data_IF_843752565022
#
_entry.id   IF_843752565022
#
_cell.length_a   1.000
_cell.length_b   1.000
_cell.length_c   1.000
_cell.angle_alpha   90.00
_cell.angle_beta   90.00
_cell.angle_gamma   90.00
#
_symmetry.space_group_name_H-M   'P 1'
#
loop_
_entity.id
_entity.type
_entity.pdbx_description
1 polymer ?
#
# COMPACT_ATOMS: atom_id res chain seq x y z
N UNK A 1 -66.06 21.47 -63.90
CA UNK A 1 -64.34 20.73 -63.98
C UNK A 1 -64.14 20.62 -62.56
N UNK A 2 -64.13 19.63 -62.20
CA UNK A 2 -63.40 18.87 -61.14
C UNK A 2 -62.09 19.21 -60.27
N UNK A 3 -61.98 20.43 -59.82
CA UNK A 3 -60.80 20.59 -59.00
C UNK A 3 -60.20 19.19 -57.80
N UNK A 4 -60.97 18.42 -57.52
CA UNK A 4 -60.63 17.26 -56.41
C UNK A 4 -59.39 16.72 -57.14
N UNK A 5 -59.66 15.87 -58.15
CA UNK A 5 -58.31 15.07 -58.41
C UNK A 5 -56.99 16.02 -59.01
N UNK A 6 -56.89 16.88 -58.82
CA UNK A 6 -55.93 18.09 -58.93
C UNK A 6 -55.43 18.59 -57.73
N UNK A 7 -56.44 18.80 -56.36
CA UNK A 7 -56.16 18.89 -55.13
C UNK A 7 -54.97 17.57 -54.79
N UNK A 8 -55.40 16.04 -54.92
CA UNK A 8 -55.15 15.02 -54.89
C UNK A 8 -53.94 14.69 -55.28
N UNK A 9 -53.68 14.71 -56.66
CA UNK A 9 -52.22 14.59 -57.23
C UNK A 9 -51.48 15.63 -56.62
N UNK A 10 -51.62 16.87 -56.05
CA UNK A 10 -50.60 18.32 -55.40
C UNK A 10 -50.01 17.37 -54.51
N UNK A 11 -51.67 16.66 -53.46
CA UNK A 11 -51.11 16.28 -51.87
C UNK A 11 -49.87 14.94 -52.55
N UNK A 12 -50.27 14.29 -53.39
CA UNK A 12 -49.93 13.16 -53.03
C UNK A 12 -47.88 13.19 -53.91
N UNK A 13 -47.47 13.98 -54.52
CA UNK A 13 -46.59 14.44 -55.32
C UNK A 13 -45.75 15.42 -54.00
N UNK A 14 -46.45 16.15 -53.27
CA UNK A 14 -45.83 16.83 -52.27
C UNK A 14 -45.42 16.40 -51.17
N UNK A 15 -46.03 15.13 -50.45
CA UNK A 15 -45.96 14.07 -49.38
C UNK A 15 -44.45 13.15 -49.98
N UNK A 16 -44.58 12.95 -51.68
CA UNK A 16 -43.30 12.06 -52.12
C UNK A 16 -42.02 12.81 -51.78
N UNK A 17 -42.03 14.04 -52.58
CA UNK A 17 -41.08 15.36 -51.98
C UNK A 17 -40.20 15.35 -51.27
N UNK A 18 -41.38 15.26 -49.95
CA UNK A 18 -40.70 15.67 -48.41
C UNK A 18 -40.03 14.20 -48.54
N UNK A 19 -40.59 13.06 -48.46
CA UNK A 19 -40.23 11.76 -48.18
C UNK A 19 -38.87 11.50 -49.05
N UNK A 20 -38.51 11.66 -50.29
CA UNK A 20 -37.09 12.13 -50.93
C UNK A 20 -36.28 12.65 -49.98
N UNK A 21 -36.67 14.51 -49.94
CA UNK A 21 -35.93 14.99 -48.97
C UNK A 21 -35.28 14.32 -47.66
N UNK A 22 -36.41 13.70 -46.94
CA UNK A 22 -35.81 13.42 -45.83
C UNK A 22 -34.70 12.29 -45.80
N UNK A 23 -35.12 11.35 -46.73
CA UNK A 23 -34.47 10.40 -47.03
C UNK A 23 -32.71 10.83 -47.61
N UNK A 24 -32.60 12.06 -48.40
CA UNK A 24 -31.25 12.40 -48.64
C UNK A 24 -30.64 12.74 -47.34
N UNK A 25 -31.58 13.81 -46.79
CA UNK A 25 -30.92 14.26 -45.46
C UNK A 25 -30.19 12.87 -44.57
N UNK A 26 -31.26 11.83 -44.34
CA UNK A 26 -30.93 10.68 -43.32
C UNK A 26 -29.23 10.08 -43.90
N UNK A 27 -29.46 9.81 -45.13
CA UNK A 27 -28.29 9.62 -45.94
C UNK A 27 -26.72 10.61 -45.71
N UNK A 28 -27.45 11.81 -45.98
CA UNK A 28 -26.26 12.76 -45.50
C UNK A 28 -25.67 12.54 -44.10
N UNK A 29 -26.41 12.65 -43.55
CA UNK A 29 -26.22 12.07 -42.10
C UNK A 29 -25.36 10.93 -41.45
N UNK A 30 -25.90 9.44 -42.41
CA UNK A 30 -25.37 8.24 -41.56
C UNK A 30 -23.69 8.42 -42.69
N UNK A 31 -23.29 9.39 -43.96
CA UNK A 31 -22.25 9.86 -43.99
C UNK A 31 -21.28 10.19 -42.94
N UNK A 32 -21.74 11.34 -42.62
CA UNK A 32 -21.15 12.69 -41.88
C UNK A 32 -20.86 11.65 -40.47
N UNK A 33 -21.30 10.74 -40.02
CA UNK A 33 -21.44 10.43 -38.93
C UNK A 33 -20.43 8.97 -38.91
N UNK A 34 -20.04 8.28 -40.40
CA UNK A 34 -19.15 7.31 -40.73
C UNK A 34 -17.56 7.70 -40.32
N UNK A 35 -17.98 9.21 -41.27
CA UNK A 35 -17.20 10.25 -41.41
C UNK A 35 -16.83 10.10 -39.75
N UNK A 36 -16.96 11.35 -38.93
CA UNK A 36 -16.78 11.04 -37.83
C UNK A 36 -15.74 10.13 -37.05
N UNK A 37 -16.46 8.78 -36.93
CA UNK A 37 -16.12 7.53 -36.36
C UNK A 37 -14.62 7.53 -37.12
N UNK A 38 -14.58 7.49 -38.40
CA UNK A 38 -13.32 7.27 -39.00
C UNK A 38 -12.18 8.48 -38.46
N UNK A 39 -13.00 9.31 -38.68
CA UNK A 39 -11.42 10.20 -37.54
C UNK A 39 -11.07 10.31 -36.22
N UNK A 40 -11.89 9.80 -35.41
CA UNK A 40 -12.19 9.46 -34.14
C UNK A 40 -11.39 8.21 -33.81
N UNK A 41 -10.98 7.18 -34.76
CA UNK A 41 -10.62 5.76 -34.51
C UNK A 41 -9.17 6.26 -35.26
N UNK A 42 -9.14 7.25 -36.05
CA UNK A 42 -7.64 7.69 -36.76
C UNK A 42 -7.11 8.48 -35.70
N UNK A 43 -7.33 9.79 -34.77
CA UNK A 43 -6.96 10.16 -33.62
C UNK A 43 -7.01 9.60 -32.69
N UNK A 44 -7.44 8.48 -32.33
CA UNK A 44 -6.89 7.63 -31.07
C UNK A 44 -6.07 6.61 -31.10
N UNK A 45 -5.72 5.69 -33.00
CA UNK A 45 -4.49 5.38 -33.15
C UNK A 45 -3.62 5.78 -33.16
N UNK A 46 -3.23 7.66 -33.49
CA UNK A 46 -2.56 8.54 -33.24
C UNK A 46 -1.85 8.74 -31.99
N UNK A 47 -2.80 9.01 -30.74
CA UNK A 47 -2.73 9.72 -29.93
C UNK A 47 -2.60 8.16 -28.78
N UNK A 48 -2.70 6.44 -29.01
CA UNK A 48 -2.61 5.54 -28.91
C UNK A 48 -0.91 5.04 -29.26
N UNK A 49 -0.32 5.59 -30.21
CA UNK A 49 0.92 6.00 -31.04
C UNK A 49 1.72 6.53 -30.03
N UNK A 50 1.72 7.48 -29.45
CA UNK A 50 2.02 8.74 -28.71
C UNK A 50 2.25 9.33 -27.32
N UNK A 51 1.87 7.95 -26.51
CA UNK A 51 1.42 8.27 -24.96
C UNK A 51 2.07 6.53 -24.02
N UNK A 52 2.75 5.81 -24.96
CA UNK A 52 3.38 4.69 -24.13
C UNK A 52 4.89 4.61 -24.51
N UNK A 53 5.54 4.62 -23.97
CA UNK A 53 6.63 4.34 -24.43
C UNK A 53 7.01 2.51 -23.92
N UNK A 54 7.65 2.33 -25.47
CA UNK A 54 7.44 0.56 -25.78
C UNK A 54 8.03 0.28 -24.83
N UNK A 55 6.86 -1.23 -24.14
CA UNK A 55 7.53 -1.70 -23.28
C UNK A 55 9.23 -2.95 -23.15
N UNK A 56 9.85 -2.11 -22.25
CA UNK A 56 11.56 -2.17 -22.60
C UNK A 56 11.87 -3.90 -22.98
N UNK A 57 12.80 -4.38 -24.01
CA UNK A 57 12.81 -5.56 -24.09
C UNK A 57 13.60 -6.25 -22.67
N UNK A 58 13.33 -7.61 -22.75
CA UNK A 58 13.73 -8.69 -21.58
C UNK A 58 15.44 -8.07 -21.30
N UNK A 59 16.42 -7.62 -22.39
CA UNK A 59 17.61 -7.58 -22.25
C UNK A 59 17.91 -6.48 -21.43
N UNK A 60 16.79 -5.09 -21.88
CA UNK A 60 17.29 -4.09 -20.65
C UNK A 60 16.92 -4.19 -19.77
N UNK A 61 16.33 -4.62 -19.22
CA UNK A 61 15.69 -5.14 -18.22
C UNK A 61 16.80 -5.83 -17.29
N UNK A 62 17.30 -7.04 -17.73
CA UNK A 62 18.46 -7.87 -16.94
C UNK A 62 19.82 -6.71 -16.91
N UNK A 63 19.88 -5.80 -18.11
CA UNK A 63 21.40 -4.46 -17.88
C UNK A 63 20.88 -4.10 -16.75
N UNK A 64 19.53 -3.68 -16.40
CA UNK A 64 18.81 -2.33 -15.32
C UNK A 64 19.46 -3.29 -13.93
N UNK A 65 19.00 -4.32 -13.80
CA UNK A 65 19.01 -5.24 -12.34
C UNK A 65 20.58 -5.22 -12.61
N UNK A 66 21.33 -5.90 -13.15
CA UNK A 66 23.06 -5.93 -12.98
C UNK A 66 23.54 -4.65 -12.87
N UNK A 67 23.61 -3.48 -13.15
CA UNK A 67 23.65 -2.12 -12.88
C UNK A 67 23.50 -1.50 -11.21
N UNK A 68 22.00 -2.01 -10.94
CA UNK A 68 21.41 -1.68 -9.60
C UNK A 68 22.25 -2.43 -8.67
N UNK A 69 22.33 -3.64 -9.00
CA UNK A 69 22.98 -4.84 -8.21
C UNK A 69 24.22 -4.64 -8.02
N UNK A 70 24.77 -3.89 -8.70
CA UNK A 70 26.75 -3.14 -8.86
C UNK A 70 26.80 -2.03 -8.24
N UNK A 71 25.99 -1.02 -8.48
CA UNK A 71 25.60 0.11 -7.61
C UNK A 71 25.67 -0.10 -6.01
N UNK A 72 24.31 -1.07 -5.90
CA UNK A 72 24.15 -1.28 -4.35
C UNK A 72 25.14 -2.04 -3.47
N UNK A 73 26.23 -2.83 -4.15
CA UNK A 73 27.37 -3.58 -3.71
C UNK A 73 28.29 -2.65 -3.61
N UNK A 74 28.51 -1.76 -4.40
CA UNK A 74 29.46 -0.76 -3.69
C UNK A 74 29.18 0.13 -2.94
N UNK A 75 27.81 0.75 -2.99
CA UNK A 75 27.30 1.55 -1.46
C UNK A 75 27.31 0.88 -0.29
N UNK A 76 27.13 -0.52 -0.16
CA UNK A 76 27.01 -1.46 1.43
C UNK A 76 28.80 -1.58 1.53
N UNK A 77 29.39 -1.69 0.46
CA UNK A 77 30.91 -1.81 0.84
C UNK A 77 31.75 -0.67 1.20
N UNK A 78 31.08 0.82 0.86
CA UNK A 78 31.42 1.67 1.75
C UNK A 78 31.04 2.04 2.79
N UNK A 79 29.62 1.61 3.00
CA UNK A 79 28.90 1.66 4.11
C UNK A 79 30.07 0.78 5.10
N UNK A 80 30.05 -0.70 4.62
CA UNK A 80 30.99 -1.36 5.47
C UNK A 80 32.14 -0.83 6.07
N UNK A 81 33.32 -0.25 4.89
CA UNK A 81 34.27 0.78 5.43
C UNK A 81 34.15 1.34 6.23
N UNK A 82 33.24 2.12 6.48
CA UNK A 82 33.23 2.92 7.09
C UNK A 82 32.73 2.75 8.77
N UNK A 83 31.70 1.63 8.77
CA UNK A 83 32.00 0.86 9.64
C UNK A 83 32.87 0.17 10.41
N UNK A 84 33.83 -0.44 9.85
CA UNK A 84 35.10 -0.36 10.09
C UNK A 84 36.07 0.06 10.63
N UNK A 85 35.82 1.14 10.15
CA UNK A 85 36.82 2.36 10.51
C UNK A 85 36.44 3.07 11.55
N UNK A 86 34.84 3.38 11.91
CA UNK A 86 34.50 3.29 12.97
C UNK A 86 35.36 2.66 14.39
N UNK A 87 34.50 1.22 14.25
CA UNK A 87 35.16 0.47 14.96
C UNK A 87 36.49 0.71 15.41
N UNK A 88 37.72 0.36 14.11
CA UNK A 88 38.84 0.70 14.39
C UNK A 88 39.17 2.14 15.24
N UNK A 89 38.99 3.25 14.86
CA UNK A 89 38.81 3.72 15.92
C UNK A 89 38.33 4.03 17.35
N UNK A 90 37.18 3.37 17.74
CA UNK A 90 36.93 3.21 18.72
C UNK A 90 38.00 2.00 19.70
N UNK A 91 38.25 0.63 19.15
CA UNK A 91 39.24 -0.17 19.34
C UNK A 91 40.63 0.61 20.00
N UNK A 92 41.14 1.75 18.99
CA UNK A 92 41.86 2.48 19.35
C UNK A 92 41.90 3.22 20.62
N UNK A 93 41.11 3.83 20.92
CA UNK A 93 40.39 5.11 21.59
C UNK A 93 40.91 3.96 23.13
N UNK A 94 39.68 3.09 23.04
CA UNK A 94 39.48 2.38 24.57
C UNK A 94 41.21 1.39 24.48
N UNK A 95 41.74 1.32 23.34
CA UNK A 95 43.40 0.85 23.93
C UNK A 95 44.25 1.99 24.41
N UNK A 96 43.81 3.46 24.66
CA UNK A 96 44.51 4.39 24.31
C UNK A 96 43.92 5.34 25.57
N UNK A 97 42.50 4.41 26.19
CA UNK A 97 41.91 5.11 27.19
C UNK A 97 42.41 3.48 28.80
N UNK A 98 42.81 3.10 28.49
CA UNK A 98 43.41 1.90 29.18
C UNK A 98 44.02 2.51 30.09
N UNK A 99 44.02 2.51 31.57
CA UNK A 99 44.08 2.91 32.75
C UNK A 99 45.28 2.64 32.90
N UNK A 100 46.39 2.53 32.55
CA UNK A 100 48.36 1.65 33.28
C UNK A 100 48.12 2.14 35.00
N UNK A 101 47.35 1.61 35.64
CA UNK A 101 46.94 1.36 37.07
C UNK A 101 48.40 0.39 37.32
N UNK A 102 49.60 0.91 37.68
CA UNK A 102 50.74 0.68 38.03
C UNK A 102 51.66 -0.39 37.20
N UNK A 103 51.37 -0.24 35.79
CA UNK A 103 52.51 -0.60 34.77
C UNK A 103 52.78 -1.99 34.68
N UNK A 104 51.62 -2.75 34.56
CA UNK A 104 51.06 -3.85 34.35
C UNK A 104 49.98 -3.62 33.27
N UNK A 105 49.69 -4.29 31.91
CA UNK A 105 48.71 -4.60 31.01
C UNK A 105 48.17 -5.28 31.65
N UNK A 106 46.76 -5.17 30.96
CA UNK A 106 45.41 -5.85 32.33
C UNK A 106 45.35 -7.31 31.24
N UNK A 107 46.12 -7.74 30.71
CA UNK A 107 46.34 -8.92 30.16
C UNK A 107 47.09 -10.09 31.20
N UNK A 108 47.85 -9.39 31.93
CA UNK A 108 48.65 -10.33 33.02
C UNK A 108 47.43 -10.17 34.10
N UNK A 109 46.50 -9.29 34.61
CA UNK A 109 45.92 -9.62 35.59
C UNK A 109 44.85 -10.91 35.77
N UNK A 110 44.58 -10.99 35.05
CA UNK A 110 44.12 -12.54 34.50
C UNK A 110 44.62 -14.49 34.60
N UNK A 111 45.50 -14.08 34.63
CA UNK A 111 46.06 -15.61 35.08
C UNK A 111 45.65 -15.72 36.60
N UNK A 112 44.55 -17.15 36.44
CA UNK A 112 44.09 -17.54 37.41
C UNK A 112 45.87 -18.54 38.53
N UNK A 113 45.87 -18.24 39.58
CA UNK A 113 47.15 -18.49 40.14
C UNK A 113 46.53 -20.23 40.64
N UNK A 114 47.20 -20.84 40.54
CA UNK A 114 47.12 -22.60 40.78
C UNK A 114 47.42 -22.38 42.67
N UNK A 115 45.66 -22.08 42.87
CA UNK A 115 45.36 -22.63 44.06
C UNK A 115 45.75 -23.98 44.88
N UNK A 116 46.94 -24.17 45.45
CA UNK A 116 47.26 -25.54 46.07
C UNK A 116 45.67 -25.72 46.70
N UNK A 117 45.06 -26.72 46.13
CA UNK A 117 43.91 -27.48 46.72
C UNK A 117 43.97 -28.72 47.64
N UNK A 118 44.84 -28.19 49.09
CA UNK A 118 45.03 -28.79 50.02
C UNK A 118 44.23 -28.66 51.10
N UNK A 119 43.65 -27.86 51.69
CA UNK A 119 42.78 -26.91 52.28
C UNK A 119 41.42 -27.04 52.25
N UNK A 120 40.25 -27.55 50.97
CA UNK A 120 38.98 -27.07 50.82
C UNK A 120 38.16 -28.49 51.21
N UNK A 121 38.25 -29.13 52.43
CA UNK A 121 37.88 -30.28 52.85
C UNK A 121 36.65 -29.75 53.32
N UNK A 122 36.49 -28.73 53.91
CA UNK A 122 35.63 -28.04 55.00
C UNK A 122 34.91 -27.01 54.62
N UNK A 123 34.88 -26.49 53.52
CA UNK A 123 33.64 -25.43 53.29
C UNK A 123 32.98 -25.77 52.19
N UNK A 124 31.21 -25.66 52.62
CA UNK A 124 30.19 -26.04 51.80
C UNK A 124 30.42 -25.40 50.69
N UNK A 125 30.13 -25.40 49.50
CA UNK A 125 29.87 -24.80 48.00
C UNK A 125 29.41 -23.48 48.19
N UNK A 126 30.06 -22.44 47.95
CA UNK A 126 29.64 -21.17 48.06
C UNK A 126 29.15 -21.16 46.18
N UNK A 127 27.65 -21.23 46.77
CA UNK A 127 27.00 -21.05 45.41
C UNK A 127 27.29 -19.67 45.14
N UNK A 128 27.41 -19.07 43.77
CA UNK A 128 27.34 -17.99 42.90
C UNK A 128 26.16 -17.04 43.42
N UNK A 129 26.43 -15.80 43.87
CA UNK A 129 25.26 -15.63 44.21
C UNK A 129 24.21 -15.37 42.97
N UNK A 130 23.48 -16.07 42.87
CA UNK A 130 21.75 -15.99 42.06
C UNK A 130 21.28 -15.14 42.35
N UNK A 131 21.19 -14.39 41.80
CA UNK A 131 20.32 -12.66 41.38
C UNK A 131 19.20 -13.72 42.78
N UNK A 132 18.97 -12.57 43.86
CA UNK A 132 18.28 -13.02 45.05
C UNK A 132 16.87 -13.04 44.64
N UNK A 133 16.14 -13.92 44.54
CA UNK A 133 14.80 -14.28 44.27
C UNK A 133 14.22 -12.87 45.31
N UNK A 134 14.59 -12.40 45.93
CA UNK A 134 14.00 -12.07 47.10
C UNK A 134 14.28 -10.25 46.53
N UNK A 135 14.58 -9.68 45.50
CA UNK A 135 14.66 -8.11 45.04
C UNK A 135 13.86 -7.85 44.57
N UNK A 136 12.51 -8.58 43.89
CA UNK A 136 11.19 -8.89 43.57
C UNK A 136 10.33 -9.30 44.17
N UNK A 137 10.36 -9.81 45.07
CA UNK A 137 9.63 -10.36 45.78
C UNK A 137 7.66 -9.53 47.10
N UNK A 138 8.24 -8.47 46.52
CA UNK A 138 7.07 -7.40 46.60
C UNK A 138 6.33 -6.65 45.40
N UNK A 139 6.82 -6.94 44.11
CA UNK A 139 6.06 -6.60 42.58
C UNK A 139 4.80 -6.98 42.95
N UNK A 140 4.11 -6.47 42.51
CA UNK A 140 2.91 -6.41 42.07
C UNK A 140 2.74 -7.23 40.91
N UNK A 141 1.59 -8.63 40.72
CA UNK A 141 2.02 -9.40 39.42
C UNK A 141 1.49 -8.49 37.70
N UNK A 142 1.14 -7.67 38.08
CA UNK A 142 1.20 -6.21 37.00
C UNK A 142 2.11 -5.85 36.72
N UNK A 143 2.95 -6.24 37.10
CA UNK A 143 4.79 -4.90 36.92
C UNK A 143 5.40 -6.86 36.49
N UNK A 144 5.34 -7.70 37.38
CA UNK A 144 6.01 -9.04 36.78
C UNK A 144 5.45 -9.18 35.20
N UNK A 145 4.34 -9.13 34.87
CA UNK A 145 4.06 -9.16 34.08
C UNK A 145 4.09 -8.16 32.73
N UNK A 146 4.47 -7.05 33.27
CA UNK A 146 4.96 -5.90 32.72
C UNK A 146 6.38 -6.23 31.74
N UNK A 147 7.05 -6.61 32.58
CA UNK A 147 8.33 -7.02 32.71
C UNK A 147 8.43 -8.46 31.34
N UNK A 148 8.04 -8.87 32.09
CA UNK A 148 7.87 -10.35 30.48
C UNK A 148 7.18 -9.61 29.03
N UNK A 149 7.07 -8.56 29.42
CA UNK A 149 6.39 -8.02 27.52
C UNK A 149 7.72 -7.14 27.28
N UNK A 150 8.66 -7.02 27.79
CA UNK A 150 9.46 -6.28 27.60
C UNK A 150 10.43 -7.00 26.55
N UNK A 151 11.01 -6.44 25.23
CA UNK A 151 11.79 -7.03 24.20
C UNK A 151 13.01 -7.43 24.25
N UNK A 152 13.45 -6.83 25.51
CA UNK A 152 15.00 -7.48 26.20
C UNK A 152 14.87 -8.89 27.18
N UNK A 153 13.67 -9.37 27.83
CA UNK A 153 13.42 -10.46 28.25
C UNK A 153 13.05 -11.82 27.79
N UNK A 154 14.37 -12.64 28.71
CA UNK A 154 14.06 -13.70 27.67
C UNK A 154 12.94 -14.79 27.50
N UNK A 155 12.14 -14.56 28.37
CA UNK A 155 10.49 -15.03 27.87
C UNK A 155 9.62 -14.26 27.30
N UNK A 156 10.19 -12.97 26.28
CA UNK A 156 9.30 -12.40 25.60
C UNK A 156 9.16 -13.15 24.08
N UNK A 157 8.26 -13.62 24.15
CA UNK A 157 7.49 -14.30 22.89
C UNK A 157 6.20 -13.00 21.82
N UNK A 158 7.42 -12.37 20.31
CA UNK A 158 6.29 -11.68 20.14
C UNK A 158 5.17 -11.89 20.01
N UNK A 159 4.30 -11.85 20.39
CA UNK A 159 2.55 -11.89 19.64
C UNK A 159 2.57 -11.83 17.88
N UNK A 160 2.56 -12.97 17.92
CA UNK A 160 2.02 -13.04 16.17
C UNK A 160 1.35 -12.09 15.96
N UNK A 161 2.28 -11.30 15.02
CA UNK A 161 1.70 -9.98 14.29
C UNK A 161 0.44 -10.00 13.65
N UNK A 162 -1.13 -8.93 14.11
CA UNK A 162 -2.28 -9.95 14.00
C UNK A 162 -2.53 -9.16 12.32
N UNK A 163 -1.52 -9.00 11.61
CA UNK A 163 -1.46 -8.49 10.22
C UNK A 163 -1.87 -9.37 9.44
N UNK A 164 -1.82 -10.67 9.69
CA UNK A 164 -1.62 -12.07 8.38
C UNK A 164 -3.38 -11.97 8.56
N UNK A 165 -4.00 -12.13 9.46
CA UNK A 165 -5.47 -12.41 9.30
C UNK A 165 -6.23 -10.82 8.93
N UNK A 166 -5.72 -9.57 8.96
CA UNK A 166 -6.29 -8.49 8.38
C UNK A 166 -5.96 -8.30 7.12
N UNK A 167 -5.39 -8.90 6.60
CA UNK A 167 -5.36 -8.97 4.91
C UNK A 167 -6.95 -9.68 4.47
N UNK A 168 -7.06 -11.53 4.76
CA UNK A 168 -7.67 -12.56 4.69
C UNK A 168 -9.39 -11.46 5.11
N UNK A 169 -9.27 -11.01 6.05
CA UNK A 169 -10.84 -10.13 6.47
C UNK A 169 -11.05 -8.66 5.95
N UNK A 170 -10.11 -8.03 5.22
CA UNK A 170 -10.21 -7.15 4.59
C UNK A 170 -10.55 -7.33 3.36
N UNK A 171 -9.91 -8.09 2.45
CA UNK A 171 -10.25 -9.19 1.09
C UNK A 171 -11.60 -9.18 1.03
N UNK A 172 -12.04 -10.48 2.37
CA UNK A 172 -13.56 -10.88 2.52
C UNK A 172 -14.83 -9.73 2.66
N UNK A 173 -14.30 -8.77 3.15
CA UNK A 173 -15.27 -7.58 3.46
C UNK A 173 -15.48 -7.06 1.94
N UNK A 174 -14.76 -6.05 1.52
CA UNK A 174 -14.24 -5.93 0.14
C UNK A 174 -15.10 -7.04 -0.49
N UNK A 175 -14.98 -8.32 -0.72
CA UNK A 175 -16.04 -9.11 -1.56
C UNK A 175 -17.10 -9.03 -1.36
N UNK A 176 -17.66 -8.91 0.06
CA UNK A 176 -19.36 -9.14 1.14
C UNK A 176 -19.74 -7.60 0.88
N UNK A 177 -18.94 -6.56 0.24
CA UNK A 177 -19.31 -5.19 0.18
C UNK A 177 -19.71 -4.71 -1.30
N UNK A 178 -18.85 -5.26 -2.24
CA UNK A 178 -19.23 -5.18 -3.68
C UNK A 178 -19.91 -6.45 -4.07
N UNK A 179 -20.16 -7.80 -3.70
CA UNK A 179 -21.77 -8.78 -3.74
C UNK A 179 -23.11 -8.12 -3.20
N UNK A 180 -22.89 -7.15 -1.94
CA UNK A 180 -24.07 -6.71 -1.55
C UNK A 180 -24.38 -5.59 -2.01
N UNK A 181 -23.64 -4.81 -2.65
CA UNK A 181 -23.92 -3.45 -3.74
C UNK A 181 -24.03 -2.51 -2.53
N UNK A 182 -23.23 -2.16 -1.33
CA UNK A 182 -23.76 -1.31 -0.37
C UNK A 182 -22.85 -0.05 -0.81
N UNK A 183 -24.51 0.74 -0.45
CA UNK A 183 -23.99 2.05 -0.82
C UNK A 183 -22.87 2.79 0.40
N UNK A 184 -22.16 3.48 -0.76
CA UNK A 184 -21.54 4.78 0.05
C UNK A 184 -22.47 5.66 0.73
N UNK A 185 -22.10 5.88 1.99
CA UNK A 185 -22.74 7.23 2.61
C UNK A 185 -22.02 8.81 2.92
N UNK A 186 -20.59 7.83 3.42
CA UNK A 186 -19.54 9.22 3.69
C UNK A 186 -18.10 9.28 3.47
N UNK A 187 -17.17 9.97 2.89
CA UNK A 187 -16.04 9.72 2.77
C UNK A 187 -15.53 10.65 3.24
N UNK A 188 -14.32 11.06 3.84
CA UNK A 188 -13.77 11.66 4.80
C UNK A 188 -12.05 11.76 4.22
N UNK A 189 -11.60 12.61 3.09
CA UNK A 189 -10.36 12.52 2.60
C UNK A 189 -9.18 12.84 3.78
N UNK A 190 -8.19 11.83 3.96
CA UNK A 190 -6.95 13.06 5.24
C UNK A 190 -6.56 14.36 4.78
N UNK A 191 -5.58 14.42 5.61
CA UNK A 191 -5.01 15.55 4.95
C UNK A 191 -3.73 14.96 4.13
N UNK A 192 -3.29 15.15 3.40
CA UNK A 192 -2.26 15.30 2.26
C UNK A 192 -2.23 13.88 2.06
N UNK A 193 -3.41 12.99 2.03
CA UNK A 193 -3.93 11.40 1.32
C UNK A 193 -3.10 10.86 2.42
N UNK A 194 -3.14 11.30 3.85
CA UNK A 194 -2.12 9.85 4.59
C UNK A 194 -3.51 9.21 4.88
N UNK A 195 -4.62 9.39 5.35
CA UNK A 195 -5.66 8.36 5.66
C UNK A 195 -7.43 9.22 5.34
N UNK A 196 -7.33 7.99 4.15
CA UNK A 196 -8.78 8.51 3.46
C UNK A 196 -9.80 7.64 4.51
N UNK A 197 -11.40 8.05 4.99
CA UNK A 197 -12.23 6.95 5.92
C UNK A 197 -13.06 7.30 4.70
N UNK A 198 -13.70 5.89 4.37
CA UNK A 198 -14.71 5.14 3.80
C UNK A 198 -16.10 5.01 4.66
N UNK A 199 -17.62 5.35 4.62
CA UNK A 199 -18.49 4.54 5.00
C UNK A 199 -19.31 4.21 4.37
N UNK A 200 -19.77 2.79 4.99
CA UNK A 200 -21.04 2.07 4.04
C UNK A 200 -22.30 2.24 4.99
N UNK A 201 -23.16 1.70 4.05
CA UNK A 201 -24.55 2.02 4.48
C UNK A 201 -25.07 1.11 5.66
N UNK A 202 -24.04 -0.19 5.82
CA UNK A 202 -24.60 -0.93 6.06
C UNK A 202 -23.19 -0.78 7.50
N UNK A 203 -22.60 0.30 8.04
CA UNK A 203 -21.87 0.83 8.88
C UNK A 203 -20.22 0.19 8.74
N UNK A 204 -19.89 -0.24 7.82
CA UNK A 204 -18.79 -1.06 7.28
C UNK A 204 -17.39 0.48 7.18
N UNK A 205 -16.51 0.37 7.81
CA UNK A 205 -15.55 0.89 7.55
C UNK A 205 -14.60 0.68 6.80
N UNK A 206 -13.51 1.24 5.32
CA UNK A 206 -12.96 1.22 4.97
C UNK A 206 -12.17 2.64 5.20
N UNK A 207 -10.07 2.03 5.83
CA UNK A 207 -9.60 3.45 6.12
C UNK A 207 -8.51 2.95 4.80
N UNK A 208 -7.86 3.66 4.26
CA UNK A 208 -7.03 3.98 3.41
C UNK A 208 -5.61 4.63 3.68
N UNK A 209 -4.18 4.29 3.29
CA UNK A 209 -3.53 4.51 3.48
C UNK A 209 -1.96 4.50 2.36
N UNK A 210 -1.54 5.21 1.89
CA UNK A 210 -1.96 6.87 1.13
C UNK A 210 -2.42 6.43 0.25
N UNK A 211 -3.86 7.35 0.32
CA UNK A 211 -5.30 7.65 -0.40
C UNK A 211 -5.11 8.40 -1.69
N UNK A 212 -5.39 8.25 -2.93
CA UNK A 212 -5.41 8.99 -4.16
C UNK A 212 -6.32 10.25 -4.18
N UNK A 213 -6.01 11.45 -3.35
CA UNK A 213 -6.74 12.53 -2.78
C UNK A 213 -8.02 13.15 -3.95
N UNK A 214 -7.47 13.26 -5.35
CA UNK A 214 -8.58 13.56 -6.39
C UNK A 214 -10.06 12.57 -6.20
N UNK A 215 -9.48 11.45 -5.84
CA UNK A 215 -10.78 10.23 -6.43
C UNK A 215 -11.59 10.62 -5.16
N UNK A 216 -11.10 10.44 -3.86
CA UNK A 216 -11.78 10.78 -2.78
C UNK A 216 -12.20 11.98 -2.65
N UNK A 217 -11.94 12.97 -3.04
CA UNK A 217 -12.50 14.21 -3.61
C UNK A 217 -13.97 14.13 -4.38
N UNK A 218 -13.67 13.55 -5.25
CA UNK A 218 -14.60 12.75 -6.32
C UNK A 218 -15.85 12.22 -5.57
N UNK A 219 -15.55 11.08 -5.51
CA UNK A 219 -16.52 10.51 -4.29
C UNK A 219 -17.05 11.20 -3.55
N UNK A 220 -16.30 12.15 -2.51
CA UNK A 220 -16.96 13.01 -1.69
C UNK A 220 -18.23 14.01 -2.24
N UNK A 221 -17.72 14.69 -3.48
CA UNK A 221 -18.44 15.30 -4.16
C UNK A 221 -19.52 14.80 -4.73
N UNK A 222 -19.78 13.82 -5.68
CA UNK A 222 -20.87 12.86 -5.67
C UNK A 222 -21.95 12.53 -4.55
N UNK A 223 -21.41 12.46 -3.70
CA UNK A 223 -22.29 11.93 -2.32
C UNK A 223 -22.86 13.12 -2.16
N UNK A 224 -22.81 14.26 -2.24
CA UNK A 224 -22.92 15.49 -1.66
C UNK A 224 -23.88 16.13 -2.76
N UNK A 225 -23.73 15.45 -4.35
CA UNK A 225 -24.43 15.65 -5.02
C UNK A 225 -26.07 14.92 -5.16
N UNK A 226 -26.14 13.57 -4.64
CA UNK A 226 -27.23 12.96 -3.84
C UNK A 226 -27.21 11.54 -4.52
N UNK A 227 -25.82 11.36 -5.38
CA UNK A 227 -25.26 9.98 -5.87
C UNK A 227 -25.41 8.92 -4.76
N UNK A 228 -25.15 7.95 -5.12
CA UNK A 228 -25.43 6.66 -4.31
C UNK A 228 -23.93 5.61 -4.67
N UNK A 229 -22.43 6.12 -4.35
CA UNK A 229 -22.05 5.11 -4.93
C UNK A 229 -21.64 3.54 -4.31
N UNK A 230 -21.59 2.67 -5.00
CA UNK A 230 -21.23 1.14 -5.08
C UNK A 230 -19.90 0.59 -4.98
N UNK A 231 -19.12 -0.21 -3.91
CA UNK A 231 -17.78 -0.73 -4.75
C UNK A 231 -18.38 -1.77 -5.48
N UNK A 232 -17.63 -2.68 -6.57
CA UNK A 232 -18.07 -3.20 -7.64
C UNK A 232 -17.07 -4.27 -7.52
N UNK A 233 -15.47 -3.81 -6.77
CA UNK A 233 -14.67 -5.15 -6.40
C UNK A 233 -13.43 -4.13 -6.24
N UNK A 234 -12.81 -4.93 -5.55
CA UNK A 234 -11.04 -4.35 -4.79
C UNK A 234 -10.76 -6.05 -5.15
N UNK A 235 -9.24 -5.11 -5.67
CA UNK A 235 -8.05 -6.22 -5.97
C UNK A 235 -6.84 -5.70 -5.45
N UNK A 236 -6.32 -6.51 -4.40
CA UNK A 236 -4.51 -6.54 -3.71
C UNK A 236 -3.95 -7.07 -4.74
N UNK A 237 -2.57 -6.71 -4.87
CA UNK A 237 -1.55 -7.35 -5.32
C UNK A 237 -0.43 -7.07 -4.13
N UNK A 238 0.92 -7.71 -3.47
CA UNK A 238 1.80 -7.50 -2.75
C UNK A 238 1.34 -6.05 -1.39
N UNK A 239 0.15 -5.84 -0.92
CA UNK A 239 -0.04 -5.19 0.15
C UNK A 239 -1.12 -3.86 -0.66
N UNK A 240 -0.68 -3.58 -1.24
CA UNK A 240 -1.21 -2.46 -2.70
C UNK A 240 -2.41 -3.17 -3.18
N UNK A 241 -4.04 -2.43 -3.03
CA UNK A 241 -5.08 -2.25 -3.26
C UNK A 241 -5.44 -1.21 -4.81
N UNK A 242 -6.65 -2.12 -5.64
CA UNK A 242 -7.14 -1.02 -6.38
C UNK A 242 -8.67 -1.52 -6.01
N UNK A 243 -9.54 -0.57 -5.76
CA UNK A 243 -10.80 -0.38 -5.49
C UNK A 243 -11.72 0.16 -6.65
N UNK A 244 -12.38 -0.26 -7.23
CA UNK A 244 -13.45 -0.07 -8.41
C UNK A 244 -14.96 0.93 -7.78
N UNK A 245 -15.70 1.85 -7.57
CA UNK A 245 -16.64 2.22 -7.34
C UNK A 245 -17.72 3.23 -8.90
N UNK A 246 -18.82 2.33 -8.54
CA UNK A 246 -19.68 3.31 -9.29
C UNK A 246 -20.22 4.36 -9.07
N UNK A 247 -20.50 5.20 -9.91
CA UNK A 247 -20.87 6.31 -9.68
C UNK A 247 -21.81 6.86 -10.61
N UNK A 248 -22.70 6.76 -10.29
CA UNK A 248 -23.84 7.08 -11.62
C UNK A 248 -23.19 6.27 -12.77
N UNK A 249 -23.07 6.74 -13.85
CA UNK A 249 -22.93 6.77 -15.33
C UNK A 249 -20.99 6.37 -15.13
N UNK A 250 -20.29 6.81 -14.38
CA UNK A 250 -19.20 6.66 -13.92
C UNK A 250 -18.52 5.66 -13.27
N UNK A 251 -17.23 5.63 -13.64
CA UNK A 251 -16.54 4.68 -12.67
C UNK A 251 -15.46 5.35 -12.03
N UNK A 252 -15.00 4.82 -10.83
CA UNK A 252 -14.35 6.12 -10.19
C UNK A 252 -13.41 4.45 -9.48
N UNK A 253 -11.79 4.53 -9.96
CA UNK A 253 -10.77 4.37 -9.54
C UNK A 253 -9.69 4.59 -8.66
N UNK A 254 -9.38 3.69 -7.53
CA UNK A 254 -8.62 4.24 -6.35
C UNK A 254 -7.72 3.28 -6.56
N UNK A 255 -6.50 4.11 -6.07
CA UNK A 255 -5.11 3.07 -5.79
C UNK A 255 -4.85 3.23 -4.09
N UNK A 256 -5.00 2.34 -2.97
CA UNK A 256 -3.80 2.70 -2.01
C UNK A 256 -3.11 1.63 -1.70
N UNK A 257 -2.19 2.08 -0.99
CA UNK A 257 -0.65 1.19 -0.44
C UNK A 257 -1.27 0.09 0.72
N UNK A 258 -2.31 0.55 1.10
CA UNK A 258 -3.11 -0.61 2.29
C UNK A 258 -4.62 -0.08 2.14
N UNK A 259 -5.17 -0.93 2.96
CA UNK A 259 -6.65 -0.73 2.86
C UNK A 259 -7.19 -1.76 4.14
N UNK A 260 -7.66 -1.29 5.30
CA UNK A 260 -8.05 -2.22 6.22
C UNK A 260 -9.76 -1.86 6.41
N UNK A 261 -10.36 -3.17 6.32
CA UNK A 261 -11.47 -3.25 6.68
C UNK A 261 -12.32 -2.92 7.84
N UNK A 262 -13.47 -2.53 8.86
CA UNK A 262 -13.75 -2.74 9.68
C UNK A 262 -15.33 -2.41 9.73
N UNK A 263 -15.95 -3.53 10.07
CA UNK A 263 -17.04 -3.06 10.97
C UNK A 263 -17.99 -2.94 12.04
#
# INVERSE_FOLDING_TARGET
MSAMPIALLLTTAATGAVGVAVLRTLMGLRRQVAALHTELAQNNAATARGLVPQARVSADTDEIRAAVAEALAEERERELAEARAFWAAQEARDASDAPTLLGLSDSELFLPRQADFAGLEHLEPVTEPTAEPDEFAGESPELAAARRRHPSHPDFVPAPSPVVNDHERTVAALEDLAASATELTDVRPGPLGTLDVYVFADGTTLCMTPGHRETAERLATALRAGETPVLLGGSGISGAYTLTFACGEENVYILADRVIASL
#
